data_IF_670066056716
#
_entry.id   IF_670066056716
#
_cell.length_a   1.000
_cell.length_b   1.000
_cell.length_c   1.000
_cell.angle_alpha   90.00
_cell.angle_beta   90.00
_cell.angle_gamma   90.00
#
_symmetry.space_group_name_H-M   'P 1'
#
loop_
_entity.id
_entity.type
_entity.pdbx_description
1 polymer ?
#
# COMPACT_ATOMS: atom_id res chain seq x y z
N UNK A 1 -4.52 -0.83 -36.14
CA UNK A 1 -4.58 -1.39 -34.65
C UNK A 1 -3.18 -1.35 -34.31
N UNK A 2 -2.34 -0.79 -33.43
CA UNK A 2 -1.47 -0.55 -32.99
C UNK A 2 -1.42 -1.51 -31.94
N UNK A 3 -0.76 -2.73 -31.86
CA UNK A 3 0.15 -4.10 -30.89
C UNK A 3 0.76 -3.63 -30.56
N UNK A 4 0.85 -3.62 -28.94
CA UNK A 4 1.83 -3.16 -27.78
C UNK A 4 2.26 -4.26 -26.63
N UNK A 5 1.70 -5.40 -26.60
CA UNK A 5 2.19 -6.61 -25.76
C UNK A 5 1.13 -7.29 -26.50
N UNK A 6 2.10 -8.73 -26.13
CA UNK A 6 2.05 -10.23 -27.08
C UNK A 6 2.42 -11.28 -25.69
N UNK A 7 1.59 -12.50 -25.62
CA UNK A 7 1.56 -13.46 -25.05
C UNK A 7 3.17 -13.81 -25.06
N UNK A 8 4.23 -14.60 -24.09
CA UNK A 8 5.65 -14.81 -24.61
C UNK A 8 5.31 -16.20 -25.20
N UNK A 9 4.12 -17.07 -25.58
CA UNK A 9 4.04 -17.99 -26.00
C UNK A 9 3.09 -18.25 -27.51
N UNK A 10 3.03 -16.71 -27.64
CA UNK A 10 2.02 -16.22 -28.79
C UNK A 10 0.74 -17.00 -28.96
N UNK A 11 0.05 -17.04 -27.95
CA UNK A 11 -1.03 -17.20 -27.77
C UNK A 11 -2.45 -16.49 -27.95
N UNK A 12 -1.96 -14.98 -27.46
CA UNK A 12 -3.01 -13.56 -27.64
C UNK A 12 -2.10 -12.57 -27.71
N UNK A 13 -2.82 -11.13 -28.28
CA UNK A 13 -2.01 -10.13 -27.56
C UNK A 13 -3.09 -8.78 -27.10
N UNK A 14 -2.05 -7.80 -26.85
CA UNK A 14 -2.88 -6.58 -26.22
C UNK A 14 -2.93 -5.53 -27.60
N UNK A 15 -3.68 -4.65 -27.97
CA UNK A 15 -4.09 -4.02 -29.12
C UNK A 15 -4.52 -2.20 -28.48
N UNK A 16 -4.59 -1.29 -29.40
CA UNK A 16 -5.17 -0.27 -29.91
C UNK A 16 -5.95 -0.52 -30.84
N UNK A 17 -7.58 -0.13 -31.07
CA UNK A 17 -7.95 0.04 -32.24
C UNK A 17 -7.90 1.86 -32.22
N UNK A 18 -6.65 1.91 -32.79
CA UNK A 18 -6.25 3.31 -33.96
C UNK A 18 -7.65 3.87 -34.47
N UNK A 19 -8.11 4.78 -34.58
CA UNK A 19 -9.35 5.08 -35.64
C UNK A 19 -8.63 6.53 -35.84
N UNK A 20 -8.83 7.35 -37.50
CA UNK A 20 -8.42 7.85 -37.61
C UNK A 20 -9.29 9.25 -37.00
N UNK A 21 -10.22 9.13 -36.76
CA UNK A 21 -11.85 9.93 -36.39
C UNK A 21 -12.05 10.23 -35.01
N UNK A 22 -10.81 9.64 -34.29
CA UNK A 22 -11.88 9.72 -32.59
C UNK A 22 -10.22 9.06 -32.05
N UNK A 23 -9.00 10.29 -31.37
CA UNK A 23 -8.08 9.74 -30.68
C UNK A 23 -8.63 9.81 -29.35
N UNK A 24 -9.45 9.21 -28.63
CA UNK A 24 -9.79 8.96 -27.34
C UNK A 24 -8.12 9.16 -26.42
N UNK A 25 -8.84 9.94 -25.52
CA UNK A 25 -7.69 10.48 -24.58
C UNK A 25 -7.06 9.35 -23.61
N UNK A 26 -7.56 8.22 -23.58
CA UNK A 26 -7.32 7.15 -22.71
C UNK A 26 -7.86 6.34 -23.54
N UNK A 27 -7.37 5.13 -24.66
CA UNK A 27 -7.86 4.74 -25.40
C UNK A 27 -8.14 2.99 -24.66
N UNK A 28 -9.66 2.20 -25.28
CA UNK A 28 -9.68 1.18 -24.85
C UNK A 28 -8.58 -0.18 -25.53
N UNK A 29 -8.11 -0.70 -24.21
CA UNK A 29 -7.67 -1.99 -24.50
C UNK A 29 -8.19 -2.80 -24.91
N UNK A 30 -7.61 -3.69 -26.14
CA UNK A 30 -8.13 -5.22 -26.42
C UNK A 30 -7.63 -5.88 -26.74
N UNK A 31 -7.76 -7.02 -26.05
CA UNK A 31 -7.59 -8.64 -25.81
C UNK A 31 -7.64 -9.16 -27.32
N UNK A 32 -6.98 -9.61 -27.61
CA UNK A 32 -6.92 -10.79 -29.10
C UNK A 32 -6.35 -12.23 -28.91
N UNK A 33 -7.77 -13.23 -28.70
CA UNK A 33 -6.85 -14.96 -29.54
C UNK A 33 -6.79 -15.13 -30.57
N UNK A 34 -6.49 -15.88 -31.13
CA UNK A 34 -6.30 -16.55 -32.38
C UNK A 34 -7.88 -17.23 -32.78
N UNK A 35 -8.19 -16.73 -33.89
CA UNK A 35 -9.87 -17.46 -34.03
C UNK A 35 -10.85 -16.71 -33.59
N UNK A 36 -10.64 -15.63 -32.29
CA UNK A 36 -11.37 -15.48 -31.59
C UNK A 36 -12.18 -13.92 -31.32
N UNK A 37 -12.81 -13.50 -31.32
CA UNK A 37 -13.86 -11.98 -31.05
C UNK A 37 -12.93 -11.06 -30.13
N UNK A 38 -12.52 -10.07 -30.62
CA UNK A 38 -12.01 -9.22 -29.56
C UNK A 38 -12.41 -8.64 -28.36
N UNK A 39 -11.95 -8.78 -27.30
CA UNK A 39 -12.68 -8.31 -25.47
C UNK A 39 -12.27 -7.41 -25.45
N UNK A 40 -13.04 -6.22 -24.70
CA UNK A 40 -12.30 -5.04 -24.29
C UNK A 40 -11.53 -4.99 -22.83
N UNK A 41 -10.46 -5.05 -22.42
CA UNK A 41 -10.23 -5.09 -20.86
C UNK A 41 -10.92 -4.02 -20.05
N UNK A 42 -10.71 -4.06 -19.14
CA UNK A 42 -11.61 -3.43 -18.27
C UNK A 42 -11.33 -1.97 -17.73
N UNK A 43 -10.39 -1.97 -17.85
CA UNK A 43 -9.11 -0.79 -17.67
C UNK A 43 -8.40 -0.23 -18.76
N UNK A 44 -9.17 1.23 -19.11
CA UNK A 44 -8.56 1.71 -20.06
C UNK A 44 -7.09 1.84 -20.06
N UNK A 45 -6.55 2.45 -20.75
CA UNK A 45 -4.70 2.09 -21.47
C UNK A 45 -3.87 2.57 -20.18
N UNK A 46 -3.95 3.55 -19.86
CA UNK A 46 -2.82 4.33 -18.03
C UNK A 46 -3.16 2.98 -17.34
N UNK A 47 -4.61 3.09 -16.80
CA UNK A 47 -5.12 1.96 -15.90
C UNK A 47 -4.40 0.71 -15.82
N UNK A 48 -4.52 -0.20 -17.24
CA UNK A 48 -3.94 -0.73 -17.66
C UNK A 48 -2.46 -1.28 -17.64
N UNK A 49 -1.82 -0.19 -18.37
CA UNK A 49 -0.30 -0.36 -18.10
C UNK A 49 0.39 -0.32 -16.77
N UNK A 50 -0.25 0.22 -15.46
CA UNK A 50 0.21 0.36 -14.61
C UNK A 50 -0.07 -0.59 -13.83
N UNK A 51 -1.53 -1.65 -13.56
CA UNK A 51 -1.35 -2.81 -13.62
C UNK A 51 -0.73 -4.29 -14.18
N UNK A 52 -0.57 -4.13 -15.67
CA UNK A 52 0.71 -4.71 -16.45
C UNK A 52 1.90 -4.52 -15.79
N UNK A 53 2.09 -3.30 -15.49
CA UNK A 53 3.61 -3.63 -14.95
C UNK A 53 4.26 -3.90 -14.06
N UNK A 54 3.28 -3.89 -12.83
CA UNK A 54 3.02 -4.47 -11.66
C UNK A 54 2.83 -5.57 -11.74
N UNK A 55 2.30 -6.27 -12.51
CA UNK A 55 1.95 -7.55 -12.42
C UNK A 55 3.66 -8.61 -13.21
N UNK A 56 4.06 -8.00 -14.80
CA UNK A 56 5.35 -8.06 -15.28
C UNK A 56 6.57 -7.76 -14.01
N UNK A 57 6.33 -6.70 -13.57
CA UNK A 57 7.50 -6.73 -12.10
C UNK A 57 7.58 -7.63 -11.35
N UNK A 58 6.26 -8.15 -10.84
CA UNK A 58 6.50 -8.89 -9.44
C UNK A 58 6.74 -10.84 -10.28
N UNK A 59 6.50 -10.66 -11.28
CA UNK A 59 6.82 -12.35 -11.96
C UNK A 59 8.21 -12.14 -12.33
N UNK A 60 8.38 -11.25 -12.85
CA UNK A 60 9.97 -11.22 -13.08
C UNK A 60 11.19 -11.10 -11.98
N UNK A 61 10.31 -10.63 -10.90
CA UNK A 61 11.21 -10.64 -9.63
C UNK A 61 11.58 -11.93 -9.01
N UNK A 62 13.26 -11.35 -8.29
CA UNK A 62 13.92 -12.94 -8.13
C UNK A 62 12.92 -13.23 -6.99
N UNK A 63 12.99 -14.47 -6.73
CA UNK A 63 11.94 -15.01 -5.78
C UNK A 63 12.70 -15.00 -3.82
N UNK A 64 13.48 -14.37 -3.81
CA UNK A 64 14.12 -13.35 -2.72
C UNK A 64 14.18 -12.22 -2.54
N UNK A 65 13.40 -11.85 -3.29
CA UNK A 65 12.98 -9.63 -3.34
C UNK A 65 12.20 -9.63 -2.22
N UNK A 66 11.35 -9.87 -2.00
CA UNK A 66 10.29 -9.74 -0.87
C UNK A 66 11.01 -10.24 0.71
N UNK A 67 11.99 -10.81 0.76
CA UNK A 67 12.74 -11.14 2.17
C UNK A 67 13.55 -10.06 1.90
N UNK A 68 14.58 -9.93 0.67
CA UNK A 68 15.20 -8.83 1.16
C UNK A 68 15.04 -7.14 1.45
N UNK A 69 13.83 -7.22 1.04
CA UNK A 69 12.88 -6.22 1.48
C UNK A 69 12.30 -5.82 2.64
N UNK A 70 11.63 -6.62 3.21
CA UNK A 70 11.13 -7.30 4.12
C UNK A 70 12.45 -6.76 5.35
N UNK A 71 13.34 -7.37 5.08
CA UNK A 71 14.66 -7.24 5.54
C UNK A 71 15.33 -5.93 6.57
N UNK A 72 15.34 -5.40 5.11
CA UNK A 72 15.72 -3.87 5.01
C UNK A 72 15.10 -3.11 5.71
N UNK A 73 13.69 -3.27 5.41
CA UNK A 73 12.49 -2.52 6.38
C UNK A 73 12.84 -2.40 7.89
N UNK A 74 12.39 -3.77 8.63
CA UNK A 74 12.48 -4.33 9.51
C UNK A 74 14.29 -3.70 10.44
N UNK A 75 15.01 -3.86 9.87
CA UNK A 75 16.44 -3.10 10.29
C UNK A 75 16.29 -1.55 10.57
N UNK A 76 15.85 -1.29 9.42
CA UNK A 76 15.50 0.47 9.39
C UNK A 76 14.36 1.00 10.25
N UNK A 77 13.61 -0.30 10.93
CA UNK A 77 12.47 0.35 12.01
C UNK A 77 13.44 0.36 13.52
N UNK A 78 13.91 -0.63 13.03
CA UNK A 78 15.01 -1.35 14.59
C UNK A 78 16.29 -0.19 14.41
N UNK A 79 16.18 0.52 13.59
CA UNK A 79 17.42 1.84 13.87
C UNK A 79 16.89 2.73 14.15
N UNK A 80 15.63 3.17 14.16
CA UNK A 80 15.05 4.25 14.54
C UNK A 80 14.43 4.10 16.32
N UNK A 81 14.61 2.63 16.38
CA UNK A 81 14.34 2.46 18.27
C UNK A 81 15.40 2.75 18.76
N UNK A 82 16.56 1.90 18.48
CA UNK A 82 17.80 2.28 19.03
C UNK A 82 18.38 3.63 19.29
N UNK A 83 17.72 5.13 19.11
CA UNK A 83 18.59 6.14 19.20
C UNK A 83 17.39 6.61 20.47
N UNK A 84 16.79 6.31 20.79
CA UNK A 84 15.64 6.44 22.21
C UNK A 84 15.93 5.72 22.75
N UNK A 85 16.60 5.81 23.97
CA UNK A 85 17.58 5.13 25.24
C UNK A 85 17.89 6.32 25.61
N UNK A 86 16.96 7.42 26.02
CA UNK A 86 17.74 8.55 27.67
C UNK A 86 17.74 7.80 29.25
N UNK A 87 18.96 7.74 29.59
CA UNK A 87 18.58 7.13 30.94
C UNK A 87 18.05 7.87 31.90
N UNK A 88 17.61 6.82 32.41
CA UNK A 88 16.16 7.07 33.25
C UNK A 88 16.70 7.76 35.01
N UNK A 89 16.76 8.91 34.60
CA UNK A 89 16.64 10.08 35.93
C UNK A 89 16.20 8.87 37.36
N UNK A 90 17.43 8.40 38.13
CA UNK A 90 16.98 7.89 39.25
C UNK A 90 16.12 8.89 40.27
N UNK A 91 14.82 8.78 40.70
CA UNK A 91 13.79 9.66 41.82
C UNK A 91 13.83 8.41 42.68
N UNK A 92 14.78 9.07 43.55
CA UNK A 92 14.91 8.42 44.88
C UNK A 92 13.28 8.71 45.55
N UNK A 93 12.75 7.45 46.34
CA UNK A 93 11.83 7.47 47.14
C UNK A 93 11.35 8.22 48.05
N UNK A 94 10.04 9.09 48.20
CA UNK A 94 9.21 9.65 49.20
C UNK A 94 8.36 9.03 49.21
N UNK A 95 8.03 8.84 50.66
CA UNK A 95 6.90 7.74 51.21
C UNK A 95 6.09 8.45 50.80
N UNK A 96 4.69 7.29 50.47
CA UNK A 96 3.47 7.79 50.32
C UNK A 96 2.06 7.50 51.56
N UNK A 97 2.38 8.13 52.55
CA UNK A 97 1.35 8.21 53.49
C UNK A 97 0.80 9.51 54.13
N UNK A 98 1.31 10.70 52.99
CA UNK A 98 0.77 12.11 54.42
C UNK A 98 -0.55 12.28 53.70
N UNK A 99 -1.61 11.66 52.06
CA UNK A 99 -2.41 12.50 51.97
C UNK A 99 -3.33 11.65 51.32
N UNK A 100 -4.22 11.09 52.27
CA UNK A 100 -5.27 10.64 52.46
C UNK A 100 -6.48 11.56 54.04
N UNK A 101 -5.69 12.29 54.34
CA UNK A 101 -6.65 13.34 55.17
C UNK A 101 -6.60 14.74 54.63
N UNK A 102 -7.58 14.64 53.99
CA UNK A 102 -8.26 16.03 53.53
C UNK A 102 -8.81 15.92 52.46
N UNK A 103 -10.19 16.07 52.71
CA UNK A 103 -11.46 16.38 51.80
C UNK A 103 -12.13 15.55 51.14
N UNK A 104 -13.03 14.73 52.37
CA UNK A 104 -14.64 14.85 51.67
C UNK A 104 -15.59 14.75 52.81
N UNK A 105 -16.45 15.58 52.68
CA UNK A 105 -18.06 15.75 53.08
C UNK A 105 -18.29 17.34 54.76
N UNK A 106 -18.23 18.09 54.22
CA UNK A 106 -19.48 18.79 55.04
C UNK A 106 -20.16 19.32 53.96
N UNK A 107 -20.90 18.79 53.62
CA UNK A 107 -22.83 19.56 54.51
C UNK A 107 -23.10 20.65 53.49
N UNK A 108 -24.61 20.82 52.54
CA UNK A 108 -25.63 20.06 53.38
C UNK A 108 -26.89 20.90 52.69
N UNK A 109 -28.48 20.14 52.46
CA UNK A 109 -29.24 20.45 52.14
C UNK A 109 -29.78 21.52 51.17
N UNK A 110 -30.77 21.94 50.50
CA UNK A 110 -32.10 20.91 50.95
C UNK A 110 -32.78 21.76 49.37
N UNK A 111 -34.06 21.10 49.01
CA UNK A 111 -35.62 21.89 48.59
C UNK A 111 -35.70 21.11 47.29
N UNK A 112 -36.52 20.41 46.77
CA UNK A 112 -37.87 20.53 47.06
C UNK A 112 -38.64 18.60 46.54
#
# INVERSE_FOLDING_TARGET
MLIFGEEDQGGFFWSLLWTLDGLEADPTVWFLEYDEPPIAEQEPLSGFLIQFSLYEAAMGADYNSFSAWAGATHLGALGRYRGRVDPVRRLTSRSRTDAFARGHRQGAVNAA
#
